data_IF_521417352923
#
_entry.id   IF_521417352923
#
_cell.length_a   1.000
_cell.length_b   1.000
_cell.length_c   1.000
_cell.angle_alpha   90.00
_cell.angle_beta   90.00
_cell.angle_gamma   90.00
#
_symmetry.space_group_name_H-M   'P 1'
#
loop_
_entity.id
_entity.type
_entity.pdbx_description
1 polymer ?
#
# COMPACT_ATOMS: atom_id res chain seq x y z
N UNK A 1 -22.97 21.23 -53.99
CA UNK A 1 -21.93 19.76 -53.45
C UNK A 1 -21.58 20.01 -52.03
N UNK A 2 -21.45 22.00 -51.84
CA UNK A 2 -20.56 21.16 -50.48
C UNK A 2 -21.64 21.34 -49.36
N UNK A 3 -22.93 21.25 -49.35
CA UNK A 3 -23.76 20.66 -48.27
C UNK A 3 -24.15 19.13 -48.09
N UNK A 4 -22.96 18.23 -49.14
CA UNK A 4 -23.34 17.20 -48.90
C UNK A 4 -21.86 16.00 -48.47
N UNK A 5 -20.63 17.50 -49.16
CA UNK A 5 -19.89 16.72 -48.09
C UNK A 5 -19.51 16.68 -47.02
N UNK A 6 -20.75 17.74 -45.87
CA UNK A 6 -20.69 18.33 -44.41
C UNK A 6 -21.40 17.15 -43.54
N UNK A 7 -22.36 16.52 -44.46
CA UNK A 7 -23.25 15.07 -44.12
C UNK A 7 -22.52 14.32 -43.93
N UNK A 8 -21.67 13.90 -44.83
CA UNK A 8 -21.19 12.57 -44.95
C UNK A 8 -19.60 12.27 -43.71
N UNK A 9 -19.62 14.02 -43.87
CA UNK A 9 -17.87 13.55 -42.59
C UNK A 9 -18.97 13.61 -41.18
N UNK A 10 -20.30 14.41 -40.64
CA UNK A 10 -20.46 14.29 -39.67
C UNK A 10 -20.98 12.73 -39.26
N UNK A 11 -21.54 11.64 -40.27
CA UNK A 11 -22.03 10.06 -40.34
C UNK A 11 -20.92 9.50 -40.42
N UNK A 12 -19.77 10.12 -40.63
CA UNK A 12 -18.57 8.95 -40.75
C UNK A 12 -18.19 9.24 -39.23
N UNK A 13 -17.99 10.62 -38.72
CA UNK A 13 -17.66 10.51 -37.09
C UNK A 13 -19.15 10.15 -36.14
N UNK A 14 -19.75 10.06 -36.48
CA UNK A 14 -20.91 9.56 -35.76
C UNK A 14 -20.95 7.63 -35.42
N UNK A 15 -20.56 7.41 -36.52
CA UNK A 15 -20.38 6.03 -36.78
C UNK A 15 -18.85 5.38 -36.43
N UNK A 16 -17.87 6.40 -36.22
CA UNK A 16 -16.75 6.01 -35.68
C UNK A 16 -17.15 6.01 -34.46
N UNK A 17 -17.50 6.74 -33.83
CA UNK A 17 -17.90 7.33 -32.29
C UNK A 17 -18.49 5.94 -31.60
N UNK A 18 -19.91 5.84 -32.39
CA UNK A 18 -20.32 4.86 -32.08
C UNK A 18 -19.88 3.26 -32.03
N UNK A 19 -18.96 2.85 -32.99
CA UNK A 19 -18.21 1.59 -32.64
C UNK A 19 -16.75 1.72 -31.77
N UNK A 20 -16.25 3.00 -31.67
CA UNK A 20 -15.58 3.00 -30.46
C UNK A 20 -16.84 2.58 -29.28
N UNK A 21 -17.70 3.32 -29.13
CA UNK A 21 -18.41 3.10 -27.99
C UNK A 21 -19.02 1.86 -27.75
N UNK A 22 -19.34 1.31 -28.71
CA UNK A 22 -19.85 -0.30 -28.45
C UNK A 22 -18.58 -1.42 -28.26
N UNK A 23 -17.39 -1.22 -28.96
CA UNK A 23 -15.60 -1.84 -28.82
C UNK A 23 -15.56 -1.65 -27.42
N UNK A 24 -16.46 -0.29 -26.33
CA UNK A 24 -15.57 -0.14 -25.54
C UNK A 24 -16.49 -0.87 -24.71
N UNK A 25 -17.86 -0.94 -24.43
CA UNK A 25 -18.49 -1.86 -24.05
C UNK A 25 -18.48 -2.87 -24.30
N UNK A 26 -18.13 -3.65 -25.16
CA UNK A 26 -17.80 -5.03 -25.50
C UNK A 26 -16.08 -4.94 -24.42
N UNK A 27 -15.14 -4.70 -24.16
CA UNK A 27 -13.70 -4.72 -23.36
C UNK A 27 -14.42 -4.61 -22.26
N UNK A 28 -15.28 -3.58 -21.68
CA UNK A 28 -15.84 -3.64 -20.54
C UNK A 28 -16.76 -4.88 -20.07
N UNK A 29 -17.62 -5.52 -20.69
CA UNK A 29 -18.06 -6.77 -20.42
C UNK A 29 -17.55 -7.81 -20.11
N UNK A 30 -16.25 -7.65 -20.70
CA UNK A 30 -15.10 -9.33 -20.67
C UNK A 30 -13.60 -9.02 -19.73
N UNK A 31 -14.01 -7.38 -19.11
CA UNK A 31 -12.43 -7.22 -18.45
C UNK A 31 -12.59 -8.09 -16.94
N UNK A 32 -13.74 -8.73 -16.31
CA UNK A 32 -13.86 -9.37 -15.82
C UNK A 32 -13.52 -10.86 -15.67
N UNK A 33 -13.47 -11.14 -16.67
CA UNK A 33 -13.35 -12.55 -16.72
C UNK A 33 -11.73 -12.81 -17.79
N UNK A 34 -11.09 -11.43 -18.18
CA UNK A 34 -9.52 -11.67 -18.86
C UNK A 34 -8.98 -11.25 -17.32
N UNK A 35 -9.26 -10.41 -16.35
CA UNK A 35 -9.00 -10.54 -15.32
C UNK A 35 -8.55 -11.83 -14.18
N UNK A 36 -10.00 -12.65 -14.12
CA UNK A 36 -9.90 -13.78 -13.70
C UNK A 36 -9.25 -15.03 -14.49
N UNK A 37 -9.35 -14.94 -15.31
CA UNK A 37 -8.02 -16.50 -16.44
C UNK A 37 -6.88 -15.48 -16.28
N UNK A 38 -6.32 -14.39 -16.15
CA UNK A 38 -4.99 -14.09 -15.59
C UNK A 38 -4.47 -14.47 -14.58
N UNK A 39 -5.22 -13.82 -13.86
CA UNK A 39 -5.10 -13.87 -12.13
C UNK A 39 -4.61 -15.30 -11.84
N UNK A 40 -5.56 -16.11 -12.36
CA UNK A 40 -5.72 -17.45 -12.25
C UNK A 40 -4.11 -18.26 -12.58
N UNK A 41 -3.92 -17.79 -13.95
CA UNK A 41 -3.00 -18.65 -14.34
C UNK A 41 -1.53 -18.09 -13.24
N UNK A 42 -1.31 -16.72 -13.67
CA UNK A 42 -0.45 -16.31 -12.49
C UNK A 42 -0.53 -17.09 -11.33
N UNK A 43 -1.19 -17.11 -10.63
CA UNK A 43 -1.23 -17.97 -9.31
C UNK A 43 -0.59 -19.49 -9.15
N UNK A 44 -1.25 -20.31 -10.58
CA UNK A 44 -0.86 -21.07 -11.23
C UNK A 44 0.64 -21.88 -11.41
N UNK A 45 1.39 -20.53 -11.80
CA UNK A 45 2.64 -20.55 -11.98
C UNK A 45 3.19 -20.19 -10.81
N UNK A 46 3.06 -19.17 -9.94
CA UNK A 46 3.78 -19.09 -8.70
C UNK A 46 3.50 -20.35 -7.58
N UNK A 47 2.33 -20.90 -7.53
CA UNK A 47 1.99 -22.31 -6.55
C UNK A 47 3.24 -23.38 -6.65
N UNK A 48 3.57 -23.42 -8.14
CA UNK A 48 4.64 -24.43 -9.08
C UNK A 48 6.19 -24.34 -8.48
N UNK A 49 6.18 -22.56 -8.70
CA UNK A 49 7.57 -21.95 -7.93
C UNK A 49 7.76 -22.28 -6.37
N UNK A 50 6.86 -21.84 -5.97
CA UNK A 50 6.81 -21.54 -4.32
C UNK A 50 6.96 -23.19 -3.64
N UNK A 51 6.58 -24.08 -4.58
CA UNK A 51 6.52 -25.52 -3.83
C UNK A 51 7.90 -26.03 -3.77
N UNK A 52 8.82 -25.76 -4.92
CA UNK A 52 10.21 -25.38 -5.52
C UNK A 52 10.89 -24.71 -3.87
N UNK A 53 10.80 -23.98 -3.61
CA UNK A 53 10.98 -22.96 -3.17
C UNK A 53 11.42 -23.48 -1.29
N UNK A 54 9.75 -23.96 -1.19
CA UNK A 54 9.22 -24.79 0.34
C UNK A 54 10.53 -26.10 0.22
N UNK A 55 10.94 -26.93 -0.62
CA UNK A 55 11.22 -28.33 -0.98
C UNK A 55 12.50 -27.28 -0.55
N UNK A 56 13.20 -26.79 -1.48
CA UNK A 56 14.89 -26.78 -1.11
C UNK A 56 15.30 -26.21 -0.12
N UNK A 57 14.34 -24.77 0.69
CA UNK A 57 14.91 -24.59 1.83
C UNK A 57 14.75 -25.67 2.94
N UNK A 58 13.72 -26.74 3.18
CA UNK A 58 14.32 -28.00 3.60
C UNK A 58 15.31 -28.83 3.46
N UNK A 59 15.77 -28.73 2.29
CA UNK A 59 16.54 -30.45 1.75
C UNK A 59 18.37 -29.86 2.43
N UNK A 60 18.50 -28.62 3.29
CA UNK A 60 19.83 -28.39 3.94
C UNK A 60 21.12 -28.03 2.64
N UNK A 61 21.81 -27.64 3.15
CA UNK A 61 22.83 -25.80 2.75
C UNK A 61 23.60 -26.94 1.42
N UNK A 62 22.72 -26.68 0.34
CA UNK A 62 23.55 -27.11 -0.80
C UNK A 62 22.84 -26.34 -1.89
N UNK A 63 23.18 -26.11 -3.19
CA UNK A 63 22.46 -25.27 -4.31
C UNK A 63 21.97 -26.31 -4.91
N UNK A 64 20.26 -26.43 -5.12
CA UNK A 64 19.33 -27.25 -5.48
C UNK A 64 19.47 -27.41 -6.83
N UNK A 65 18.98 -27.80 -7.78
CA UNK A 65 18.94 -27.76 -9.11
C UNK A 65 17.98 -27.51 -9.54
N UNK A 66 17.58 -26.64 -10.15
CA UNK A 66 16.05 -25.88 -10.36
C UNK A 66 15.29 -26.81 -11.18
N UNK A 67 14.20 -27.48 -10.84
CA UNK A 67 13.87 -28.95 -11.89
C UNK A 67 13.28 -28.49 -13.15
N UNK A 68 13.37 -28.74 -14.17
CA UNK A 68 13.12 -28.27 -15.43
C UNK A 68 11.45 -27.61 -15.63
N UNK A 69 10.85 -28.46 -15.24
CA UNK A 69 9.21 -27.87 -14.71
C UNK A 69 9.09 -26.51 -13.50
N UNK A 70 10.45 -26.21 -12.93
CA UNK A 70 10.03 -24.80 -12.14
C UNK A 70 10.79 -24.10 -13.22
N UNK A 71 12.04 -24.38 -13.88
CA UNK A 71 12.35 -23.59 -14.96
C UNK A 71 11.35 -22.85 -16.01
N UNK A 72 10.32 -23.83 -16.41
CA UNK A 72 9.63 -23.47 -17.35
C UNK A 72 8.15 -22.75 -16.69
N UNK A 73 7.97 -23.07 -15.52
CA UNK A 73 6.95 -22.33 -14.78
C UNK A 73 7.66 -20.79 -14.14
N UNK A 74 8.65 -20.71 -14.40
CA UNK A 74 9.16 -19.46 -14.53
C UNK A 74 9.36 -18.58 -15.79
N UNK A 75 9.62 -19.23 -16.60
CA UNK A 75 9.37 -18.58 -18.10
C UNK A 75 7.86 -18.05 -18.11
N UNK A 76 7.32 -19.24 -17.96
CA UNK A 76 5.77 -19.09 -18.12
C UNK A 76 5.38 -17.38 -17.36
N UNK A 77 6.02 -17.90 -16.07
CA UNK A 77 5.16 -16.34 -15.34
C UNK A 77 6.19 -15.33 -16.00
N UNK A 78 7.45 -14.62 -16.46
CA UNK A 78 8.00 -13.57 -17.11
C UNK A 78 6.67 -13.15 -18.14
N UNK A 79 6.55 -14.42 -18.97
CA UNK A 79 5.53 -14.41 -20.34
C UNK A 79 4.26 -13.68 -20.00
N UNK A 80 3.64 -14.42 -19.07
CA UNK A 80 2.09 -14.14 -18.45
C UNK A 80 2.37 -12.99 -17.70
N UNK A 81 3.14 -11.98 -16.72
CA UNK A 81 3.50 -11.17 -16.00
C UNK A 81 3.57 -9.91 -17.08
N UNK A 82 4.36 -10.14 -18.28
CA UNK A 82 4.34 -8.79 -19.02
C UNK A 82 3.08 -8.95 -19.98
N UNK A 83 2.54 -10.54 -20.13
CA UNK A 83 1.14 -10.21 -21.15
C UNK A 83 0.24 -9.73 -20.11
N UNK A 84 0.44 -9.60 -18.95
CA UNK A 84 -1.07 -9.16 -17.88
C UNK A 84 -0.78 -7.66 -18.12
N UNK A 85 0.86 -7.20 -18.00
CA UNK A 85 0.98 -5.43 -18.08
C UNK A 85 0.60 -5.02 -19.12
N UNK A 86 0.50 -5.40 -20.15
CA UNK A 86 -0.19 -5.30 -21.48
C UNK A 86 -1.65 -4.73 -21.58
N UNK A 87 -2.56 -5.72 -21.24
CA UNK A 87 -3.72 -5.98 -21.05
C UNK A 87 -4.18 -5.15 -19.80
N UNK A 88 -3.41 -5.30 -18.87
CA UNK A 88 -3.95 -3.73 -17.69
C UNK A 88 -3.67 -2.66 -18.30
N UNK A 89 -2.71 -2.08 -18.85
CA UNK A 89 -2.76 -1.20 -19.55
C UNK A 89 -3.75 -0.52 -20.85
N UNK A 90 -3.91 -1.71 -21.24
CA UNK A 90 -5.01 -1.31 -22.38
C UNK A 90 -6.53 -1.30 -22.11
N UNK A 91 -6.37 -1.38 -20.37
CA UNK A 91 -7.92 -1.69 -19.35
C UNK A 91 -8.66 -2.44 -19.91
N UNK A 92 -8.09 -3.60 -20.44
CA UNK A 92 -8.79 -4.49 -20.32
C UNK A 92 -8.66 -5.49 -19.44
N UNK A 93 -8.01 -5.02 -17.70
CA UNK A 93 -8.39 -5.94 -16.88
C UNK A 93 -8.79 -4.79 -15.89
N UNK A 94 -9.59 -5.22 -14.93
CA UNK A 94 -10.37 -4.84 -13.92
C UNK A 94 -8.93 -4.09 -12.84
N UNK A 95 -8.35 -2.71 -12.86
CA UNK A 95 -7.53 -2.54 -12.23
C UNK A 95 -7.57 -2.67 -10.32
N UNK A 96 -8.63 -2.32 -9.77
CA UNK A 96 -8.91 -2.75 -8.94
C UNK A 96 -8.79 -4.43 -8.37
N UNK A 97 -9.33 -5.03 -8.93
CA UNK A 97 -9.66 -6.79 -8.75
C UNK A 97 -8.04 -7.17 -9.32
N UNK A 98 -7.13 -6.96 -9.84
CA UNK A 98 -6.08 -6.84 -10.34
C UNK A 98 -4.96 -6.19 -9.23
N UNK A 99 -4.68 -5.19 -8.77
CA UNK A 99 -3.91 -4.73 -7.37
C UNK A 99 -4.06 -5.58 -6.20
N UNK A 100 -5.79 -5.78 -5.91
CA UNK A 100 -6.11 -6.51 -4.57
C UNK A 100 -5.32 -7.88 -5.09
N UNK A 101 -5.61 -8.48 -6.15
CA UNK A 101 -5.30 -9.78 -6.04
C UNK A 101 -3.60 -9.93 -5.75
N UNK A 102 -2.37 -8.57 -6.85
CA UNK A 102 -0.89 -8.87 -6.50
C UNK A 102 -0.88 -8.85 -5.19
N UNK A 103 -1.84 -8.04 -4.24
CA UNK A 103 -1.07 -7.32 -2.76
C UNK A 103 -1.70 -8.81 -2.65
N UNK A 104 -2.55 -9.72 -2.20
CA UNK A 104 -3.44 -10.70 -1.92
C UNK A 104 -1.79 -11.48 -1.91
N UNK A 105 -1.51 -11.57 -3.15
CA UNK A 105 -0.08 -12.81 -3.09
C UNK A 105 1.06 -12.54 -2.45
N UNK A 106 1.68 -11.08 -1.76
CA UNK A 106 2.43 -10.68 -1.95
C UNK A 106 2.19 -10.91 -0.35
N UNK A 107 1.23 -10.79 0.45
CA UNK A 107 0.37 -11.02 2.23
C UNK A 107 0.64 -12.52 2.34
N UNK A 108 0.43 -13.56 1.51
CA UNK A 108 0.57 -14.95 1.63
C UNK A 108 2.02 -15.42 1.76
N UNK A 109 3.11 -14.82 1.46
CA UNK A 109 4.61 -14.87 1.62
C UNK A 109 4.98 -15.55 3.05
N UNK A 110 5.39 -16.42 3.10
CA UNK A 110 6.25 -16.35 4.21
C UNK A 110 7.23 -15.60 4.79
N UNK A 111 7.88 -15.25 5.94
CA UNK A 111 8.77 -14.36 6.34
C UNK A 111 9.96 -14.43 6.18
N UNK A 112 10.19 -16.35 5.83
CA UNK A 112 11.45 -16.88 6.13
C UNK A 112 11.64 -17.21 4.24
N UNK A 113 10.58 -16.66 3.17
CA UNK A 113 10.33 -17.07 1.77
C UNK A 113 10.82 -15.97 1.01
N UNK A 114 12.13 -15.41 0.67
CA UNK A 114 12.90 -14.23 0.42
C UNK A 114 13.01 -14.28 -0.42
N UNK A 115 13.10 -15.20 -1.27
CA UNK A 115 13.43 -15.69 -2.76
C UNK A 115 12.07 -15.36 -3.63
N UNK A 116 10.88 -15.69 -3.22
CA UNK A 116 9.41 -15.69 -3.47
C UNK A 116 9.03 -13.88 -3.55
N UNK A 117 9.73 -13.67 -2.20
CA UNK A 117 9.51 -12.10 -2.36
C UNK A 117 10.30 -11.53 -3.09
N UNK A 118 11.54 -11.73 -3.42
CA UNK A 118 12.07 -11.07 -4.64
C UNK A 118 11.59 -10.70 -6.03
N UNK A 119 11.08 -12.30 -6.07
CA UNK A 119 10.52 -12.76 -7.51
C UNK A 119 8.94 -11.49 -7.68
N UNK A 120 8.48 -11.07 -6.47
CA UNK A 120 7.39 -10.47 -6.17
C UNK A 120 7.60 -9.00 -6.34
N UNK A 121 8.53 -8.88 -6.04
CA UNK A 121 9.35 -7.32 -6.11
C UNK A 121 8.83 -6.20 -7.01
N UNK A 122 9.72 -6.84 -7.57
CA UNK A 122 9.17 -6.23 -9.16
C UNK A 122 7.63 -5.76 -9.65
N UNK A 123 7.24 -6.96 -9.62
CA UNK A 123 5.60 -6.34 -9.48
C UNK A 123 5.18 -5.80 -8.97
N UNK A 124 5.00 -5.82 -7.94
CA UNK A 124 4.90 -4.75 -6.68
C UNK A 124 4.99 -3.02 -7.35
N UNK A 125 6.21 -3.12 -7.30
CA UNK A 125 6.99 -1.83 -8.03
C UNK A 125 6.94 -1.20 -8.97
N UNK A 126 6.20 -2.37 -9.90
CA UNK A 126 5.73 -1.65 -11.51
C UNK A 126 4.42 -1.06 -11.22
N UNK A 127 3.90 -1.27 -10.57
CA UNK A 127 2.21 -0.97 -10.00
C UNK A 127 1.89 0.19 -9.40
N UNK A 128 3.32 0.67 -8.52
CA UNK A 128 3.01 1.53 -7.66
C UNK A 128 2.13 2.89 -7.93
N UNK A 129 2.14 3.31 -8.77
CA UNK A 129 1.82 4.82 -9.39
C UNK A 129 -0.05 4.07 -9.55
N UNK A 130 -0.69 3.07 -9.82
CA UNK A 130 -1.37 2.70 -9.39
C UNK A 130 -2.12 2.51 -7.98
N UNK A 131 -1.13 1.99 -7.53
CA UNK A 131 -1.41 1.25 -5.68
C UNK A 131 -1.48 2.56 -5.09
N UNK A 132 -0.98 3.94 -5.67
CA UNK A 132 -1.23 5.21 -5.09
C UNK A 132 -2.24 6.26 -5.00
N UNK A 133 -2.89 5.51 -6.52
CA UNK A 133 -4.34 5.91 -6.77
C UNK A 133 -5.64 5.59 -5.40
N UNK A 134 -5.26 4.58 -5.05
CA UNK A 134 -6.20 3.90 -4.15
C UNK A 134 -5.79 3.92 -2.91
N UNK A 135 -6.47 4.96 -1.63
CA UNK A 135 -5.34 5.17 -0.41
C UNK A 135 -6.00 3.63 0.80
N UNK A 136 -7.39 2.67 0.59
CA UNK A 136 -7.36 1.30 0.89
C UNK A 136 -6.38 0.43 0.11
N UNK A 137 -5.70 0.07 -0.98
CA UNK A 137 -4.91 -0.67 -1.27
C UNK A 137 -3.51 0.18 -0.81
N UNK A 138 -3.41 1.33 -0.95
CA UNK A 138 -1.80 1.83 -0.15
C UNK A 138 -1.73 1.58 0.77
N UNK A 139 -2.96 1.96 1.84
CA UNK A 139 -2.83 1.36 3.36
C UNK A 139 -2.65 0.18 3.68
N UNK A 140 -3.34 -1.15 2.93
CA UNK A 140 -2.52 -2.60 3.04
C UNK A 140 -1.01 -2.41 2.76
N UNK A 141 -0.82 -2.25 1.72
CA UNK A 141 0.45 -2.23 1.05
C UNK A 141 1.30 -1.83 2.18
N UNK A 142 1.52 -0.44 2.60
CA UNK A 142 2.17 -0.04 3.33
C UNK A 142 2.56 -0.51 4.88
N UNK A 143 1.07 -1.33 5.29
CA UNK A 143 1.22 -2.34 6.79
C UNK A 143 1.94 -3.38 5.72
N UNK A 144 2.23 -4.35 4.77
CA UNK A 144 2.91 -5.52 4.53
C UNK A 144 4.26 -4.63 4.19
N UNK A 145 4.60 -3.17 3.73
CA UNK A 145 6.01 -2.91 3.72
C UNK A 145 6.87 -2.48 5.04
N UNK A 146 5.51 -2.40 6.00
CA UNK A 146 6.27 -2.11 7.25
C UNK A 146 6.58 -2.96 7.99
N UNK A 147 5.68 -3.80 8.22
CA UNK A 147 5.82 -5.18 8.75
C UNK A 147 7.12 -6.21 8.17
N UNK A 148 7.15 -6.41 7.32
CA UNK A 148 8.30 -6.90 6.43
C UNK A 148 9.90 -6.66 6.39
N UNK A 149 9.62 -4.94 6.32
CA UNK A 149 10.91 -3.96 7.27
C UNK A 149 11.22 -4.27 8.28
N UNK A 150 10.29 -4.27 9.00
CA UNK A 150 10.97 -4.23 10.81
C UNK A 150 11.02 -5.89 10.89
N UNK A 151 10.53 -7.26 10.21
CA UNK A 151 11.08 -8.27 10.43
C UNK A 151 12.59 -8.85 10.29
N UNK A 152 12.87 -7.85 8.90
CA UNK A 152 13.91 -8.23 8.25
C UNK A 152 15.58 -7.05 8.85
N UNK A 153 15.28 -6.33 9.92
CA UNK A 153 15.63 -5.05 10.77
C UNK A 153 15.71 -5.70 11.63
N UNK A 154 14.68 -6.89 12.56
CA UNK A 154 15.18 -7.25 13.94
C UNK A 154 15.94 -8.75 13.97
N UNK A 155 16.25 -9.24 12.57
CA UNK A 155 16.65 -10.49 12.84
C UNK A 155 18.31 -10.30 12.64
N UNK A 156 18.72 -9.22 13.28
CA UNK A 156 20.41 -8.82 13.71
C UNK A 156 20.14 -9.30 15.17
N UNK A 157 21.74 -10.35 15.23
CA UNK A 157 22.08 -10.16 16.46
C UNK A 157 22.08 -9.55 17.30
N UNK A 158 22.78 -7.78 16.74
CA UNK A 158 23.26 -6.82 17.19
C UNK A 158 22.38 -6.04 17.84
N UNK A 159 21.31 -5.97 17.98
CA UNK A 159 20.19 -5.63 18.51
C UNK A 159 19.77 -5.80 19.82
N UNK A 160 20.33 -7.05 20.21
CA UNK A 160 19.80 -7.62 21.47
C UNK A 160 20.92 -7.39 22.63
N UNK A 161 21.90 -7.10 21.76
CA UNK A 161 23.88 -6.82 22.93
C UNK A 161 23.19 -5.70 23.41
N UNK A 162 22.17 -4.98 23.09
CA UNK A 162 22.34 -3.74 24.10
C UNK A 162 21.28 -3.77 25.68
N UNK A 163 20.72 -4.98 25.88
CA UNK A 163 20.27 -5.24 26.89
C UNK A 163 20.83 -7.03 27.30
N UNK A 164 21.42 -6.99 28.41
CA UNK A 164 21.65 -8.33 29.02
C UNK A 164 21.49 -7.41 30.24
N UNK A 165 20.68 -8.14 31.56
CA UNK A 165 20.12 -7.93 32.62
C UNK A 165 20.81 -8.24 33.73
N UNK A 166 21.35 -7.72 34.56
CA UNK A 166 21.71 -7.28 36.10
C UNK A 166 22.62 -8.83 36.12
N UNK A 167 23.73 -8.40 37.15
CA UNK A 167 24.30 -8.67 38.47
C UNK A 167 24.60 -7.41 39.52
N UNK A 168 23.89 -7.69 41.29
CA UNK A 168 24.35 -6.72 41.97
C UNK A 168 25.79 -7.38 42.41
N UNK A 169 26.15 -6.67 43.44
CA UNK A 169 27.08 -6.59 44.91
C UNK A 169 28.49 -5.87 45.08
N UNK A 170 28.60 -5.05 45.70
CA UNK A 170 29.67 -4.49 46.50
C UNK A 170 30.01 -2.96 46.53
N UNK A 171 30.22 -2.82 47.96
CA UNK A 171 30.37 -1.11 48.11
C UNK A 171 32.29 -1.50 48.35
N UNK A 172 32.78 -0.19 47.66
CA UNK A 172 34.19 0.48 48.00
C UNK A 172 34.22 1.68 47.51
N UNK A 173 34.83 2.69 48.20
CA UNK A 173 35.32 4.53 47.88
C UNK A 173 36.50 4.57 47.09
N UNK A 174 36.16 5.50 45.92
CA UNK A 174 37.00 6.89 46.40
C UNK A 174 37.46 7.10 44.41
N UNK A 175 37.69 8.51 45.06
CA UNK A 175 38.36 9.35 43.97
C UNK A 175 37.04 9.83 42.47
N UNK A 176 37.44 10.82 42.70
CA UNK A 176 36.40 11.93 41.88
C UNK A 176 37.19 12.40 40.46
N UNK A 177 36.76 12.11 39.13
CA UNK A 177 37.50 12.60 37.77
C UNK A 177 36.36 12.54 37.07
N UNK A 178 35.56 13.92 37.06
CA UNK A 178 34.36 14.41 35.81
C UNK A 178 35.30 14.43 34.50
N UNK A 179 34.15 13.96 33.85
CA UNK A 179 34.49 14.21 32.38
C UNK A 179 33.63 15.16 32.39
N UNK A 180 34.24 16.15 31.30
CA UNK A 180 33.29 17.44 30.77
C UNK A 180 32.48 16.76 30.14
N UNK A 181 31.50 17.44 29.37
CA UNK A 181 30.91 17.13 28.18
C UNK A 181 31.51 17.61 26.80
N UNK A 182 32.08 17.07 26.73
CA UNK A 182 32.68 17.21 25.00
C UNK A 182 31.54 17.23 23.87
N UNK A 183 31.74 18.00 22.86
CA UNK A 183 30.47 17.81 21.59
C UNK A 183 30.46 16.48 21.22
N UNK A 184 29.02 16.02 21.14
CA UNK A 184 28.76 14.49 20.41
C UNK A 184 29.31 15.06 19.30
N UNK A 185 30.33 14.10 18.70
CA UNK A 185 30.64 13.74 17.39
C UNK A 185 29.86 13.22 16.87
N UNK A 186 29.59 13.30 15.85
CA UNK A 186 28.56 12.58 14.58
C UNK A 186 28.62 10.61 14.87
N UNK A 187 27.90 9.99 15.76
CA UNK A 187 27.37 8.87 16.29
C UNK A 187 26.35 8.65 15.28
N UNK A 188 26.73 8.15 14.13
CA UNK A 188 25.98 7.75 13.55
C UNK A 188 24.85 6.37 13.83
N UNK A 189 23.27 6.48 14.12
CA UNK A 189 22.49 5.63 14.83
C UNK A 189 22.80 4.31 14.55
N UNK A 190 22.47 3.71 15.44
CA UNK A 190 22.66 2.05 15.79
C UNK A 190 21.70 1.85 14.71
N UNK A 191 20.63 2.13 14.27
CA UNK A 191 19.69 2.15 12.84
C UNK A 191 20.66 1.97 11.81
N UNK A 192 21.41 3.17 11.62
CA UNK A 192 22.19 3.40 10.59
C UNK A 192 22.97 2.41 9.99
N UNK A 193 23.52 2.03 11.21
CA UNK A 193 24.64 0.92 10.88
C UNK A 193 24.01 -0.04 10.58
N UNK A 194 22.81 -0.82 11.66
CA UNK A 194 22.17 -2.11 10.60
C UNK A 194 22.23 -2.00 9.63
N UNK A 195 21.35 -0.59 9.08
CA UNK A 195 21.41 -0.65 7.23
C UNK A 195 22.19 -0.63 6.62
N UNK A 196 23.20 -0.31 6.86
CA UNK A 196 24.72 -0.29 6.36
C UNK A 196 24.83 -2.00 6.34
N UNK A 197 25.18 -2.55 7.00
CA UNK A 197 25.38 -3.99 7.07
C UNK A 197 24.36 -4.86 6.33
N UNK A 198 22.70 -4.46 6.63
CA UNK A 198 21.89 -5.00 5.68
C UNK A 198 22.06 -4.85 4.00
N UNK A 199 22.08 -3.52 3.92
CA UNK A 199 22.56 -3.12 2.71
C UNK A 199 23.75 -3.43 1.92
N UNK A 200 24.40 -4.08 2.53
CA UNK A 200 26.03 -5.07 2.08
C UNK A 200 25.38 -6.29 1.89
N UNK A 201 24.55 -7.05 2.30
CA UNK A 201 24.43 -8.06 2.00
C UNK A 201 23.21 -8.59 0.54
N UNK A 202 24.17 -9.30 -0.55
CA UNK A 202 23.57 -9.31 -1.43
C UNK A 202 22.29 -10.04 -1.57
N UNK A 203 21.60 -10.54 -0.73
CA UNK A 203 19.98 -11.35 -0.31
C UNK A 203 19.56 -10.16 0.05
N UNK A 204 20.00 -9.23 1.25
CA UNK A 204 18.69 -8.26 1.66
C UNK A 204 18.80 -7.12 0.94
N UNK A 205 20.04 -6.46 0.75
CA UNK A 205 19.70 -5.39 -0.11
C UNK A 205 18.79 -5.04 -1.20
N UNK A 206 18.66 -6.08 -1.71
CA UNK A 206 17.58 -5.44 -2.93
C UNK A 206 16.02 -5.76 -2.30
N UNK A 207 16.00 -5.92 -1.39
CA UNK A 207 14.62 -6.39 -0.59
C UNK A 207 14.34 -5.32 0.19
N UNK A 208 14.73 -4.90 0.90
CA UNK A 208 15.29 -3.93 1.73
C UNK A 208 15.07 -2.16 0.72
N UNK A 209 15.33 -1.69 -0.13
CA UNK A 209 15.52 -1.01 -0.73
C UNK A 209 14.28 -1.01 -1.83
N UNK A 210 14.05 -2.07 -2.62
CA UNK A 210 12.48 -2.11 -2.79
C UNK A 210 10.88 -1.95 -1.68
N UNK A 211 10.79 -2.65 -0.41
CA UNK A 211 10.57 -2.15 0.12
C UNK A 211 10.51 -0.91 0.87
N UNK A 212 11.56 -0.19 1.04
CA UNK A 212 11.74 1.17 1.43
C UNK A 212 11.19 2.03 0.21
N UNK A 213 11.37 1.98 -0.61
CA UNK A 213 10.85 2.67 -2.22
C UNK A 213 9.55 2.70 -2.04
N UNK A 214 9.38 1.95 -2.03
CA UNK A 214 7.61 1.02 -2.00
C UNK A 214 6.88 2.40 -0.90
N UNK A 215 7.19 2.29 0.33
CA UNK A 215 6.99 2.79 1.43
C UNK A 215 6.90 4.41 1.94
N UNK A 216 8.16 4.78 0.57
CA UNK A 216 8.78 6.11 0.35
C UNK A 216 7.55 6.79 -0.33
N UNK A 217 7.40 5.74 -1.53
CA UNK A 217 6.06 6.21 -2.60
C UNK A 217 5.06 6.56 -1.87
N UNK A 218 4.45 5.08 -1.31
CA UNK A 218 3.32 5.86 -0.38
C UNK A 218 3.40 7.04 0.39
N UNK A 219 4.26 7.02 0.67
CA UNK A 219 4.46 8.57 1.85
C UNK A 219 4.36 9.96 1.31
N UNK A 220 5.37 9.60 0.22
CA UNK A 220 4.68 10.83 -0.94
C UNK A 220 3.53 11.29 -2.07
N UNK A 221 2.83 10.69 -2.28
CA UNK A 221 2.09 10.26 -3.32
C UNK A 221 0.77 9.91 -2.69
N UNK A 222 0.15 9.36 -1.40
CA UNK A 222 -1.15 8.82 -0.45
C UNK A 222 -0.74 8.72 0.78
N UNK A 223 -0.37 10.07 1.37
CA UNK A 223 0.02 10.39 2.66
C UNK A 223 -1.35 10.09 3.86
N UNK A 224 -2.65 10.16 3.14
CA UNK A 224 -3.94 9.55 4.05
C UNK A 224 -4.06 8.09 4.21
N UNK A 225 -2.91 7.50 3.44
CA UNK A 225 -2.96 5.82 3.73
C UNK A 225 -2.37 5.58 5.39
N UNK A 226 -1.13 6.63 5.48
CA UNK A 226 -0.17 6.43 6.77
C UNK A 226 -0.81 7.22 7.87
N UNK A 227 -1.95 7.55 7.52
CA UNK A 227 -2.57 8.51 9.14
C UNK A 227 -2.97 7.62 9.88
N UNK A 228 -2.72 7.67 11.48
CA UNK A 228 -3.11 7.25 11.85
C UNK A 228 -4.84 6.81 12.06
N UNK A 229 -5.57 5.21 12.29
CA UNK A 229 -6.81 5.92 12.41
C UNK A 229 -7.46 4.54 13.16
N UNK A 230 -8.70 4.89 13.63
CA UNK A 230 -8.85 4.18 15.05
C UNK A 230 -10.26 3.45 14.77
N UNK A 231 -9.86 1.56 14.82
CA UNK A 231 -10.80 0.50 14.27
C UNK A 231 -12.30 1.02 15.43
N UNK A 232 -13.12 1.18 14.97
CA UNK A 232 -14.51 1.89 15.74
C UNK A 232 -15.18 0.51 15.45
N UNK A 233 -14.43 -0.98 15.24
CA UNK A 233 -15.06 -1.85 15.36
C UNK A 233 -14.93 -3.17 15.52
N UNK A 234 -15.41 -3.83 16.42
CA UNK A 234 -14.78 -5.17 17.52
C UNK A 234 -15.38 -6.41 16.74
N UNK A 235 -14.97 -6.27 15.16
CA UNK A 235 -15.02 -7.37 14.51
C UNK A 235 -13.85 -7.24 13.17
N UNK A 236 -12.80 -8.40 13.69
CA UNK A 236 -11.69 -8.64 12.28
C UNK A 236 -10.83 -7.29 11.46
N UNK A 237 -10.91 -6.12 11.40
CA UNK A 237 -10.23 -5.12 10.80
C UNK A 237 -8.53 -5.32 11.76
N UNK A 238 -8.21 -5.86 10.75
CA UNK A 238 -6.69 -6.80 11.47
C UNK A 238 -5.32 -5.86 11.50
N UNK A 239 -5.32 -4.32 11.83
CA UNK A 239 -4.28 -3.94 11.80
C UNK A 239 -4.89 -2.34 12.14
N UNK A 240 -5.53 -2.26 14.11
CA UNK A 240 -5.28 -0.25 14.16
C UNK A 240 -4.14 0.17 14.11
N UNK A 241 -4.35 1.35 14.12
CA UNK A 241 -2.99 2.11 14.34
C UNK A 241 -2.52 2.87 12.86
N UNK A 242 -1.54 3.63 12.73
CA UNK A 242 -0.43 3.65 11.75
C UNK A 242 0.49 2.49 10.95
N UNK A 243 0.74 2.29 9.75
CA UNK A 243 1.60 1.57 9.20
C UNK A 243 3.03 1.85 9.85
N UNK A 244 2.70 3.28 9.69
CA UNK A 244 4.52 3.88 10.64
C UNK A 244 4.81 3.23 11.98
N UNK A 245 3.64 3.17 12.22
CA UNK A 245 4.27 2.49 13.87
C UNK A 245 4.76 1.24 14.35
N UNK A 246 4.83 0.62 13.18
CA UNK A 246 5.26 -0.93 12.84
C UNK A 246 6.90 -0.71 13.08
N UNK A 247 7.17 0.68 12.61
CA UNK A 247 9.03 0.93 12.18
C UNK A 247 9.33 1.69 12.97
N UNK A 248 10.72 0.81 13.94
CA UNK A 248 11.18 1.78 14.89
C UNK A 248 12.04 2.57 13.59
N UNK A 249 11.86 3.05 12.68
CA UNK A 249 12.66 4.12 11.51
C UNK A 249 11.42 5.19 11.05
N UNK A 250 12.06 6.19 10.64
CA UNK A 250 10.86 6.88 9.86
C UNK A 250 11.12 6.48 8.63
N UNK A 251 10.36 7.12 7.19
CA UNK A 251 10.05 6.75 6.07
C UNK A 251 11.46 7.62 5.48
N UNK A 252 11.93 8.68 5.85
CA UNK A 252 12.70 10.12 5.50
C UNK A 252 13.95 9.59 5.72
N UNK A 253 14.48 8.65 6.66
CA UNK A 253 15.63 8.06 7.07
C UNK A 253 15.85 6.46 6.26
N UNK A 254 14.97 5.67 5.74
CA UNK A 254 15.10 4.67 5.06
C UNK A 254 15.97 4.45 3.77
N UNK A 255 16.77 3.47 3.48
CA UNK A 255 17.75 3.73 2.39
C UNK A 255 17.11 3.97 0.87
N UNK A 256 17.54 4.58 -0.09
CA UNK A 256 17.30 5.02 -0.85
C UNK A 256 18.41 4.44 -2.32
N UNK A 257 17.89 3.87 -3.66
CA UNK A 257 18.78 3.86 -4.56
C UNK A 257 19.59 5.11 -4.77
N UNK A 258 20.93 4.89 -5.39
CA UNK A 258 22.26 5.90 -5.59
C UNK A 258 22.62 6.47 -4.59
N UNK A 259 22.65 6.20 -3.35
CA UNK A 259 23.27 6.72 -2.22
C UNK A 259 22.85 8.32 -1.72
N UNK A 260 23.74 8.94 -1.46
CA UNK A 260 23.75 10.33 -0.90
C UNK A 260 23.77 11.55 -1.84
N UNK A 261 22.73 11.28 -3.07
CA UNK A 261 22.92 12.63 -4.27
C UNK A 261 21.67 13.86 -3.58
N UNK A 262 22.15 15.41 -3.99
CA UNK A 262 21.78 16.23 -4.01
C UNK A 262 19.98 15.92 -4.08
N UNK A 263 19.74 15.52 -5.15
CA UNK A 263 18.44 14.73 -5.70
C UNK A 263 18.09 14.05 -4.03
N UNK A 264 18.73 12.84 -3.88
CA UNK A 264 17.96 11.42 -2.62
C UNK A 264 18.11 12.91 -1.42
N UNK A 265 18.78 13.71 -1.45
CA UNK A 265 18.80 14.95 -0.18
C UNK A 265 17.35 15.48 -0.42
N UNK A 266 16.88 16.23 -1.49
CA UNK A 266 15.61 16.48 -1.82
C UNK A 266 14.71 16.02 -1.84
N UNK A 267 14.26 14.40 -1.86
CA UNK A 267 13.42 13.87 -2.05
C UNK A 267 13.17 13.68 -0.69
N UNK A 268 14.51 12.99 0.58
CA UNK A 268 14.20 12.71 1.99
C UNK A 268 13.97 14.35 2.38
N UNK A 269 14.14 15.25 2.15
CA UNK A 269 13.45 16.58 2.49
C UNK A 269 11.40 16.83 2.71
N UNK A 270 11.43 16.15 1.21
CA UNK A 270 10.14 16.11 1.18
C UNK A 270 9.34 14.98 1.91
N UNK A 271 10.09 13.79 1.74
CA UNK A 271 9.14 12.67 2.90
C UNK A 271 9.07 13.23 4.26
N UNK A 272 10.13 13.91 4.46
CA UNK A 272 10.55 14.57 6.26
C UNK A 272 8.47 15.18 5.90
N UNK A 273 9.01 16.55 5.52
CA UNK A 273 7.79 17.37 5.69
C UNK A 273 6.60 16.48 5.41
N UNK A 274 6.09 15.73 4.21
CA UNK A 274 4.96 14.67 4.22
C UNK A 274 4.53 14.25 5.81
N UNK A 275 5.89 13.41 6.07
CA UNK A 275 5.59 12.45 7.12
C UNK A 275 5.09 13.38 8.72
N UNK A 276 5.42 15.00 9.04
CA UNK A 276 5.26 15.60 9.86
C UNK A 276 3.69 15.55 9.59
N UNK A 277 3.29 16.08 8.53
CA UNK A 277 2.29 16.04 8.26
C UNK A 277 1.15 14.83 8.53
N UNK A 278 1.72 13.77 8.18
CA UNK A 278 0.71 12.62 8.62
C UNK A 278 1.20 12.36 10.17
N UNK A 279 2.12 12.51 11.00
CA UNK A 279 2.39 13.22 12.54
C UNK A 279 1.18 13.66 13.40
N UNK A 280 1.24 15.22 12.41
CA UNK A 280 -0.54 16.17 12.61
C UNK A 280 -1.33 15.72 12.88
N UNK A 281 -1.76 15.13 11.48
CA UNK A 281 -3.06 14.48 11.43
C UNK A 281 -3.24 13.46 12.24
N UNK A 282 -2.71 12.59 12.58
CA UNK A 282 -2.45 11.36 13.20
C UNK A 282 -3.00 11.75 15.04
N UNK A 283 -1.85 12.64 15.63
CA UNK A 283 -2.33 13.33 16.96
C UNK A 283 -3.88 14.11 16.57
N UNK A 284 -4.36 14.76 15.85
CA UNK A 284 -5.60 15.18 15.47
C UNK A 284 -6.69 14.53 16.04
N UNK A 285 -6.71 13.17 15.26
CA UNK A 285 -7.03 11.83 15.68
C UNK A 285 -7.19 11.26 17.33
N UNK A 286 -6.07 11.04 17.54
CA UNK A 286 -6.23 10.91 18.76
C UNK A 286 -6.87 11.85 19.70
N UNK A 287 -6.86 13.33 19.60
CA UNK A 287 -7.26 14.22 19.98
C UNK A 287 -8.57 14.09 19.85
N UNK A 288 -9.21 12.99 19.47
CA UNK A 288 -10.54 13.30 19.03
C UNK A 288 -11.34 14.53 18.25
N UNK A 289 -10.48 15.18 17.48
CA UNK A 289 -10.41 16.32 16.66
C UNK A 289 -12.25 16.86 16.17
N UNK A 290 -13.17 15.82 16.21
CA UNK A 290 -14.22 15.81 16.62
C UNK A 290 -14.88 15.42 18.53
N UNK A 291 -14.72 16.42 19.01
CA UNK A 291 -15.40 15.81 20.42
C UNK A 291 -16.66 15.59 20.39
N UNK A 292 -17.30 15.00 21.14
CA UNK A 292 -18.73 14.53 21.91
C UNK A 292 -19.17 15.98 21.89
N UNK A 293 -18.91 17.18 22.05
CA UNK A 293 -19.84 18.42 21.99
C UNK A 293 -19.56 18.74 20.66
N UNK A 294 -18.68 18.68 19.83
CA UNK A 294 -19.48 19.08 18.16
C UNK A 294 -20.34 18.01 17.51
N UNK A 295 -20.13 16.51 18.11
CA UNK A 295 -21.17 15.61 17.55
C UNK A 295 -22.62 15.83 18.03
N UNK A 296 -22.95 16.78 19.45
CA UNK A 296 -23.89 16.97 19.83
C UNK A 296 -24.32 18.11 19.19
N UNK A 297 -23.78 19.20 18.23
CA UNK A 297 -24.19 20.21 17.69
C UNK A 297 -24.78 19.85 16.39
N UNK A 298 -25.09 20.61 15.30
CA UNK A 298 -26.32 20.51 14.08
C UNK A 298 -24.35 20.46 13.39
N UNK A 299 -23.25 21.47 13.61
CA UNK A 299 -22.19 21.08 12.31
C UNK A 299 -21.35 19.55 12.70
N UNK A 300 -21.49 19.16 13.99
CA UNK A 300 -20.93 17.85 14.17
C UNK A 300 -22.38 16.47 13.48
N UNK A 301 -23.13 16.59 14.02
CA UNK A 301 -24.50 15.85 13.32
C UNK A 301 -23.98 16.34 11.22
N UNK A 302 -23.96 17.31 10.80
CA UNK A 302 -23.67 17.49 9.63
C UNK A 302 -21.87 16.84 9.25
N UNK A 303 -21.48 16.77 9.58
CA UNK A 303 -19.64 16.34 9.47
C UNK A 303 -20.16 14.84 9.88
N UNK A 304 -20.47 14.32 10.37
CA UNK A 304 -20.88 12.75 10.31
C UNK A 304 -21.58 12.24 9.32
N UNK A 305 -22.70 13.04 8.83
CA UNK A 305 -23.57 12.38 8.09
C UNK A 305 -22.85 12.55 6.55
N UNK A 306 -21.56 13.75 6.13
CA UNK A 306 -20.83 13.51 5.23
C UNK A 306 -19.97 12.60 5.02
N UNK A 307 -19.39 12.35 6.59
CA UNK A 307 -18.20 11.03 6.60
C UNK A 307 -18.72 9.78 6.24
N UNK A 308 -20.37 9.68 6.93
CA UNK A 308 -20.61 8.35 6.21
C UNK A 308 -20.96 8.36 4.82
N UNK A 309 -21.06 9.09 4.34
CA UNK A 309 -21.60 9.09 3.02
C UNK A 309 -20.09 8.96 2.18
N UNK A 310 -19.16 9.80 2.31
CA UNK A 310 -17.85 9.38 1.47
C UNK A 310 -17.42 7.95 2.35
N UNK A 311 -17.77 7.41 3.52
CA UNK A 311 -17.43 6.07 3.38
C UNK A 311 -18.25 5.43 2.50
N UNK A 312 -19.67 5.09 2.34
CA UNK A 312 -20.60 4.64 1.54
C UNK A 312 -19.90 4.58 0.20
N UNK A 313 -19.59 5.98 -0.50
CA UNK A 313 -18.92 6.00 -1.78
C UNK A 313 -17.68 5.53 -2.31
N UNK A 314 -16.84 5.35 -0.89
CA UNK A 314 -15.61 4.91 -1.30
C UNK A 314 -15.31 3.47 -1.18
N UNK A 315 -16.39 3.15 -0.62
CA UNK A 315 -16.89 1.61 -0.56
C UNK A 315 -17.59 0.66 -1.99
N UNK A 316 -18.02 1.43 -2.46
CA UNK A 316 -18.88 1.27 -3.57
C UNK A 316 -18.26 1.49 -5.16
N UNK A 317 -18.14 0.24 -5.62
CA UNK A 317 -17.34 0.04 -6.99
C UNK A 317 -18.86 0.38 -8.21
N UNK A 318 -18.14 1.48 -8.67
CA UNK A 318 -19.08 2.26 -9.87
C UNK A 318 -18.91 1.14 -10.80
N UNK A 319 -17.54 0.54 -11.26
CA UNK A 319 -17.31 -0.62 -12.32
C UNK A 319 -18.63 -1.83 -12.39
N UNK A 320 -19.12 -2.07 -11.24
CA UNK A 320 -19.58 -3.20 -10.94
C UNK A 320 -20.91 -3.16 -10.38
N UNK A 321 -22.37 -3.62 -11.39
CA UNK A 321 -23.80 -3.22 -10.50
C UNK A 321 -23.99 -4.82 -10.46
N UNK A 322 -24.40 -5.35 -9.38
CA UNK A 322 -24.42 -6.42 -8.50
C UNK A 322 -25.86 -6.29 -7.76
N UNK A 323 -27.12 -6.92 -7.57
CA UNK A 323 -28.05 -6.92 -6.54
C UNK A 323 -27.64 -6.19 -5.77
N UNK A 324 -25.98 -6.51 -4.65
CA UNK A 324 -25.53 -5.48 -2.85
C UNK A 324 -24.71 -4.59 -3.50
N UNK A 325 -24.47 -4.27 -4.60
CA UNK A 325 -23.53 -2.66 -5.42
C UNK A 325 -24.04 -1.97 -6.50
N UNK A 326 -25.76 -1.68 -6.53
CA UNK A 326 -26.57 -0.71 -7.43
C UNK A 326 -26.28 0.53 -6.76
N UNK A 327 -26.53 1.28 -8.33
CA UNK A 327 -26.87 3.11 -7.72
C UNK A 327 -28.35 3.08 -6.71
N UNK A 328 -29.08 2.02 -6.78
CA UNK A 328 -30.29 2.01 -5.93
C UNK A 328 -29.97 1.90 -4.46
N UNK A 329 -28.50 0.48 -4.06
CA UNK A 329 -28.44 0.24 -2.88
C UNK A 329 -27.67 1.49 -2.32
N UNK A 330 -26.65 2.14 -3.61
CA UNK A 330 -25.57 3.19 -2.61
C UNK A 330 -26.68 4.32 -2.58
N UNK A 331 -27.28 4.43 -3.28
CA UNK A 331 -28.71 6.17 -2.79
C UNK A 331 -29.20 5.22 -1.60
N UNK A 332 -30.04 4.44 -1.13
CA UNK A 332 -30.55 4.02 -0.02
C UNK A 332 -29.96 3.91 1.25
N UNK A 333 -27.99 3.45 1.24
CA UNK A 333 -27.52 4.04 2.29
C UNK A 333 -26.99 5.21 2.33
N UNK A 334 -26.76 5.98 1.35
CA UNK A 334 -26.65 7.74 1.65
C UNK A 334 -27.61 8.22 1.79
N UNK A 335 -28.98 8.32 1.20
CA UNK A 335 -30.33 8.95 2.03
C UNK A 335 -31.03 8.52 2.67
N UNK A 336 -30.94 7.00 2.71
CA UNK A 336 -32.12 6.50 3.91
C UNK A 336 -31.47 5.47 5.27
N UNK A 337 -30.31 5.75 5.73
CA UNK A 337 -29.80 5.29 6.68
C UNK A 337 -30.17 6.51 8.40
N UNK A 338 -31.02 7.51 7.94
CA UNK A 338 -31.68 8.18 9.80
C UNK A 338 -33.11 8.33 8.94
N UNK A 339 -33.75 7.78 8.90
CA UNK A 339 -35.09 8.05 9.29
C UNK A 339 -35.59 9.06 10.72
N UNK A 340 -34.79 9.36 11.08
CA UNK A 340 -35.42 10.18 12.67
C UNK A 340 -35.72 11.15 12.11
N UNK A 341 -37.40 11.47 12.15
CA UNK A 341 -37.85 12.49 11.86
C UNK A 341 -37.23 14.06 12.03
N UNK A 342 -37.49 15.05 11.40
CA UNK A 342 -37.73 16.61 11.74
C UNK A 342 -36.58 17.55 11.43
N UNK A 343 -35.43 16.94 10.51
CA UNK A 343 -34.41 17.18 9.87
C UNK A 343 -34.54 17.69 8.22
N UNK A 344 -35.29 17.54 7.63
CA UNK A 344 -35.56 17.29 5.93
C UNK A 344 -35.58 18.65 5.51
N UNK A 345 -36.03 19.38 6.28
CA UNK A 345 -35.96 20.93 5.60
C UNK A 345 -34.88 21.57 5.65
N UNK A 346 -33.75 21.47 6.41
CA UNK A 346 -31.89 22.53 6.09
C UNK A 346 -31.32 22.22 4.94
N UNK A 347 -31.22 21.29 4.53
CA UNK A 347 -30.04 20.28 3.19
C UNK A 347 -30.67 20.60 1.53
N UNK A 348 -32.01 20.91 1.63
CA UNK A 348 -32.10 21.26 0.02
C UNK A 348 -31.54 22.78 -0.20
N UNK A 349 -31.43 23.80 0.70
CA UNK A 349 -30.58 25.00 0.40
C UNK A 349 -29.38 25.15 0.48
N UNK A 350 -28.41 24.24 0.67
CA UNK A 350 -27.00 23.90 0.60
C UNK A 350 -26.38 23.61 -0.35
N UNK A 351 -27.04 22.86 -1.08
CA UNK A 351 -26.50 22.32 -2.91
C UNK A 351 -26.77 22.71 -3.76
N UNK A 352 -27.63 24.15 -3.80
CA UNK A 352 -28.28 25.08 -4.71
C UNK A 352 -27.30 26.29 -4.97
N UNK A 353 -26.81 26.65 -4.17
CA UNK A 353 -25.83 27.51 -4.42
C UNK A 353 -24.53 26.99 -4.24
#
# INVERSE_FOLDING_TARGET
MFSSLQTEGLISLADHSTKRSFSQRAVLKVRPQWTQISTRYLREQLAKISDFYHVASSAGDGPVPVPPDVEQALKQWEYNEKLASHMFQEGMLEKHEYLTWILDVLEKIRPMDDDLLKLLLPLMLQYSDEFVQSAYLSRRLAYFCARRLALLLSDSPNLLAAHSPHMMIGPSNSSLGAPSPGPPGPGVSPVQLAFSDFLSCAQHGPLVYGLSCMLQTVTLCCPSALVWNYSTNDSKSSTPGSPLDLLQVAPSSLPMPGGNTAFNQQVRARIYEVEQQIKQRGRAVEVRWSFDKCQESTAGVTISRVLHTLEVLDRHCFDRTDSSNSMETLYHKIFWANQNKDNQEHIFFLFIQ
#
